data_IF_558077450708
#
_entry.id   IF_558077450708
#
_cell.length_a   1.000
_cell.length_b   1.000
_cell.length_c   1.000
_cell.angle_alpha   90.00
_cell.angle_beta   90.00
_cell.angle_gamma   90.00
#
_symmetry.space_group_name_H-M   'P 1'
#
loop_
_entity.id
_entity.type
_entity.pdbx_description
1 polymer ?
#
# COMPACT_ATOMS: atom_id res chain seq x y z
N UNK A 1 -12.65 -3.42 -17.97
CA UNK A 1 -10.68 -3.81 -18.17
C UNK A 1 -9.96 -3.19 -18.72
N UNK A 2 -8.67 -2.49 -18.17
CA UNK A 2 -7.96 -1.48 -18.81
C UNK A 2 -6.31 -2.37 -19.89
N UNK A 3 -6.04 -1.69 -21.11
CA UNK A 3 -4.78 -2.55 -21.54
C UNK A 3 -3.90 -0.97 -21.18
N UNK A 4 -2.41 -1.81 -20.45
CA UNK A 4 -1.51 -0.76 -20.38
C UNK A 4 -0.37 -1.14 -21.08
N UNK A 5 0.71 -0.67 -22.23
CA UNK A 5 1.43 -0.96 -22.49
C UNK A 5 2.62 -0.62 -21.48
N UNK A 6 3.66 -1.41 -21.12
CA UNK A 6 4.49 -1.08 -19.97
C UNK A 6 5.97 -0.50 -20.35
N UNK A 7 6.55 -1.25 -21.69
CA UNK A 7 7.65 -1.62 -22.24
C UNK A 7 7.16 -1.99 -23.80
N UNK A 8 8.16 -1.93 -24.98
CA UNK A 8 7.81 -2.77 -26.28
C UNK A 8 8.26 -4.29 -25.75
N UNK A 9 8.11 -4.94 -24.57
CA UNK A 9 8.29 -5.63 -24.37
C UNK A 9 7.10 -7.09 -23.94
N UNK A 10 6.14 -5.21 -22.94
CA UNK A 10 5.01 -6.29 -22.46
C UNK A 10 3.73 -5.70 -22.51
N UNK A 11 2.47 -6.03 -22.33
CA UNK A 11 1.69 -5.71 -22.26
C UNK A 11 0.67 -6.26 -21.13
N UNK A 12 0.35 -4.82 -20.60
CA UNK A 12 -0.27 -5.28 -19.08
C UNK A 12 -1.58 -5.25 -19.08
N UNK A 13 -3.19 -6.56 -19.16
CA UNK A 13 -3.95 -6.14 -19.10
C UNK A 13 -4.65 -6.26 -17.45
N UNK A 14 -5.11 -5.28 -17.59
CA UNK A 14 -5.95 -4.80 -15.96
C UNK A 14 -7.46 -4.94 -15.64
N UNK A 15 -7.73 -5.64 -14.88
CA UNK A 15 -9.18 -6.00 -15.12
C UNK A 15 -9.71 -6.86 -14.14
N UNK A 16 -11.72 -6.85 -13.57
CA UNK A 16 -11.38 -8.19 -13.07
C UNK A 16 -11.56 -9.75 -13.45
N UNK A 17 -11.21 -10.24 -12.60
CA UNK A 17 -10.89 -11.80 -12.46
C UNK A 17 -11.99 -12.17 -13.44
N UNK A 18 -12.81 -12.13 -13.56
CA UNK A 18 -13.93 -12.41 -15.09
C UNK A 18 -13.81 -12.04 -16.23
N UNK A 19 -13.18 -10.64 -16.51
CA UNK A 19 -12.87 -10.05 -17.79
C UNK A 19 -11.56 -10.99 -18.33
N UNK A 20 -10.05 -10.80 -17.36
CA UNK A 20 -9.20 -11.99 -17.79
C UNK A 20 -9.37 -12.97 -17.83
N UNK A 21 -10.64 -13.57 -17.36
CA UNK A 21 -10.60 -15.28 -17.96
C UNK A 21 -11.55 -15.36 -19.29
N UNK A 22 -12.33 -14.40 -19.47
CA UNK A 22 -13.13 -13.92 -20.91
C UNK A 22 -11.72 -13.57 -22.02
N UNK A 23 -10.42 -12.88 -21.64
CA UNK A 23 -9.89 -12.65 -22.74
C UNK A 23 -9.06 -13.51 -22.67
N UNK A 24 -8.68 -14.26 -21.55
CA UNK A 24 -7.58 -15.76 -21.51
C UNK A 24 -8.30 -16.51 -22.87
N UNK A 25 -9.60 -16.94 -22.50
CA UNK A 25 -10.72 -17.58 -23.67
C UNK A 25 -10.44 -17.01 -24.94
N UNK A 26 -11.00 -15.92 -24.80
CA UNK A 26 -10.86 -15.50 -26.95
C UNK A 26 -9.22 -15.39 -27.25
N UNK A 27 -8.35 -15.31 -26.09
CA UNK A 27 -6.57 -15.27 -27.15
C UNK A 27 -6.21 -17.17 -27.26
N UNK A 28 -6.95 -17.86 -26.52
CA UNK A 28 -6.68 -19.72 -26.63
C UNK A 28 -7.55 -19.67 -27.81
N UNK A 29 -8.55 -19.33 -28.37
CA UNK A 29 -9.26 -19.38 -29.47
C UNK A 29 -8.85 -19.06 -30.51
N UNK A 30 -7.86 -17.76 -30.54
CA UNK A 30 -7.48 -17.32 -31.58
C UNK A 30 -5.64 -18.02 -31.99
N UNK A 31 -5.88 -18.24 -33.06
CA UNK A 31 -4.54 -18.20 -33.72
C UNK A 31 -3.14 -17.56 -33.70
N UNK A 32 -3.53 -16.19 -33.24
CA UNK A 32 -2.65 -14.87 -33.03
C UNK A 32 -1.66 -15.40 -32.27
N UNK A 33 -0.69 -15.85 -32.30
CA UNK A 33 0.73 -15.73 -31.70
C UNK A 33 0.93 -14.57 -31.36
N UNK A 34 0.53 -13.64 -29.95
CA UNK A 34 1.30 -12.55 -29.77
C UNK A 34 2.74 -12.87 -29.10
N UNK A 35 3.64 -11.89 -30.09
CA UNK A 35 5.05 -12.28 -29.88
C UNK A 35 5.92 -11.41 -28.46
N UNK A 36 4.63 -10.64 -27.84
CA UNK A 36 4.65 -10.57 -26.84
C UNK A 36 4.61 -10.86 -25.62
N UNK A 37 5.25 -10.58 -24.12
CA UNK A 37 4.13 -11.98 -23.55
C UNK A 37 3.39 -11.05 -22.39
N UNK A 38 2.20 -11.45 -22.18
CA UNK A 38 0.86 -10.75 -22.15
C UNK A 38 1.22 -11.34 -19.98
N UNK A 39 0.84 -10.10 -19.62
CA UNK A 39 1.06 -10.07 -17.76
C UNK A 39 -0.59 -9.63 -17.91
N UNK A 40 -1.26 -10.47 -17.09
CA UNK A 40 -2.82 -10.75 -16.50
C UNK A 40 -2.39 -10.38 -14.75
N UNK A 41 -3.07 -9.02 -14.58
CA UNK A 41 -3.32 -8.57 -13.57
C UNK A 41 -4.83 -8.61 -13.45
N UNK A 42 -5.05 -9.24 -12.30
CA UNK A 42 -6.52 -9.35 -11.22
C UNK A 42 -6.46 -7.68 -10.61
N UNK A 43 -7.40 -6.68 -10.63
CA UNK A 43 -7.90 -5.81 -10.02
C UNK A 43 -8.72 -6.23 -8.98
N UNK A 44 -9.25 -6.24 -7.86
CA UNK A 44 -10.35 -5.92 -7.37
C UNK A 44 -10.38 -4.62 -6.94
N UNK A 45 -11.82 -4.19 -7.12
CA UNK A 45 -12.23 -2.92 -7.28
C UNK A 45 -11.87 -2.37 -6.09
N UNK A 46 -11.66 -1.14 -5.89
CA UNK A 46 -11.12 -0.46 -4.83
C UNK A 46 -12.07 -0.33 -3.93
N UNK A 47 -13.36 -0.60 -4.39
CA UNK A 47 -14.62 -0.67 -3.49
C UNK A 47 -14.59 -2.30 -2.89
N UNK A 48 -14.54 -3.15 -3.73
CA UNK A 48 -14.80 -4.29 -3.02
C UNK A 48 -13.39 -4.63 -2.07
N UNK A 49 -12.31 -4.25 -2.29
CA UNK A 49 -11.28 -4.24 -1.32
C UNK A 49 -11.50 -3.55 0.04
N UNK A 50 -12.23 -2.21 -0.11
CA UNK A 50 -13.06 -1.33 1.03
C UNK A 50 -14.02 -2.55 1.47
N UNK A 51 -14.57 -2.77 1.41
CA UNK A 51 -15.74 -4.09 1.73
C UNK A 51 -14.85 -4.59 2.49
N UNK A 52 -14.07 -5.18 2.26
CA UNK A 52 -13.35 -7.01 2.89
C UNK A 52 -11.95 -6.13 4.16
N UNK A 53 -11.70 -4.71 3.92
CA UNK A 53 -10.74 -4.62 4.96
C UNK A 53 -11.63 -3.70 5.75
N UNK A 54 -12.74 -2.89 5.63
CA UNK A 54 -13.38 -2.24 6.75
C UNK A 54 -13.10 -2.27 8.27
N UNK A 55 -13.53 -3.82 8.23
CA UNK A 55 -14.09 -3.94 9.60
C UNK A 55 -12.71 -3.98 10.18
N UNK A 56 -11.82 -4.76 9.94
CA UNK A 56 -10.28 -4.78 10.18
C UNK A 56 -9.56 -3.26 10.27
N UNK A 57 -9.26 -2.48 9.62
CA UNK A 57 -9.30 -1.45 9.46
C UNK A 57 -9.46 -0.57 11.11
N UNK A 58 -11.12 -0.70 11.09
CA UNK A 58 -11.65 0.19 12.35
C UNK A 58 -11.27 -0.48 13.60
N UNK A 59 -11.37 -1.70 13.90
CA UNK A 59 -11.43 -2.60 14.86
C UNK A 59 -10.03 -2.98 15.44
N UNK A 60 -9.04 -3.16 14.22
CA UNK A 60 -7.84 -3.87 14.24
C UNK A 60 -6.33 -2.71 14.10
N UNK A 61 -6.75 -2.46 13.00
CA UNK A 61 -5.43 -1.48 12.86
C UNK A 61 -5.38 -0.13 13.58
N UNK A 62 -6.86 0.21 13.15
CA UNK A 62 -6.83 1.90 13.92
C UNK A 62 -6.46 2.24 15.32
N UNK A 63 -7.04 0.96 15.71
CA UNK A 63 -6.74 1.39 17.36
C UNK A 63 -5.50 1.20 17.71
N UNK A 64 -4.24 0.76 16.94
CA UNK A 64 -3.13 0.18 17.41
C UNK A 64 -2.73 2.04 17.85
N UNK A 65 -2.93 2.84 17.04
CA UNK A 65 -2.77 4.53 17.17
C UNK A 65 -3.14 5.48 18.35
N UNK A 66 -4.62 4.76 19.32
CA UNK A 66 -5.22 4.92 20.06
C UNK A 66 -4.79 5.63 21.90
N UNK A 67 -4.88 6.84 21.40
CA UNK A 67 -4.25 7.74 22.93
C UNK A 67 -2.72 8.08 22.99
N UNK A 68 -1.97 7.52 21.76
CA UNK A 68 -0.83 7.62 21.69
C UNK A 68 -0.56 9.31 21.79
N UNK A 69 -0.86 9.81 20.66
CA UNK A 69 -1.58 11.99 20.71
C UNK A 69 -2.47 12.13 20.47
N UNK A 70 -2.38 13.39 20.77
CA UNK A 70 -3.91 13.90 19.82
C UNK A 70 -3.84 13.96 18.10
N UNK A 71 -5.44 13.23 18.06
CA UNK A 71 -5.34 12.56 16.45
C UNK A 71 -4.57 11.48 16.00
N UNK A 72 -3.69 10.94 16.41
CA UNK A 72 -3.12 10.01 16.15
C UNK A 72 -3.77 8.74 15.33
N UNK A 73 -5.01 8.69 15.64
CA UNK A 73 -6.05 7.39 15.21
C UNK A 73 -5.93 8.01 13.11
N UNK A 74 -5.69 9.43 13.01
CA UNK A 74 -5.94 9.48 11.87
C UNK A 74 -7.62 9.95 11.09
N UNK A 75 -7.78 10.59 10.15
CA UNK A 75 -9.81 9.92 9.59
C UNK A 75 -9.42 8.92 9.02
N UNK A 76 -10.80 8.25 9.83
CA UNK A 76 -11.17 7.10 10.20
C UNK A 76 -11.41 6.16 8.37
N UNK A 77 -12.02 7.57 7.46
CA UNK A 77 -12.53 6.65 6.23
C UNK A 77 -11.06 7.02 4.93
N UNK A 78 -10.07 7.82 5.27
CA UNK A 78 -8.83 8.49 4.95
C UNK A 78 -8.18 6.81 4.82
N UNK A 79 -8.02 6.76 6.44
CA UNK A 79 -7.60 4.97 6.52
C UNK A 79 -7.92 3.94 5.85
N UNK A 80 -9.07 3.90 5.74
CA UNK A 80 -9.96 2.47 4.98
C UNK A 80 -9.27 2.82 3.56
N UNK A 81 -9.51 4.08 3.09
CA UNK A 81 -9.25 3.90 1.39
C UNK A 81 -7.97 3.73 1.33
N UNK A 82 -7.05 4.65 2.10
CA UNK A 82 -5.61 4.24 1.78
C UNK A 82 -5.06 2.79 2.00
N UNK A 83 -5.83 2.32 3.04
CA UNK A 83 -5.30 0.80 3.32
C UNK A 83 -6.02 -0.24 2.15
N UNK A 84 -7.30 0.24 1.41
CA UNK A 84 -7.55 -0.81 0.68
C UNK A 84 -6.84 -0.82 -0.78
N UNK A 85 -5.92 0.74 -0.94
CA UNK A 85 -5.16 1.34 -2.14
C UNK A 85 -3.81 0.65 -2.04
N UNK A 86 -3.24 0.52 -0.70
CA UNK A 86 -2.23 0.30 0.22
C UNK A 86 -1.89 -1.53 -0.48
N UNK A 87 -3.06 -2.74 -0.08
CA UNK A 87 -3.33 -3.42 -0.03
C UNK A 87 -3.54 -4.46 -1.94
N UNK A 88 -3.81 -3.56 -2.21
CA UNK A 88 -4.11 -3.32 -4.30
C UNK A 88 -2.95 -3.76 -4.80
N UNK A 89 -2.07 -2.05 -4.07
CA UNK A 89 -0.70 -2.09 -4.85
C UNK A 89 0.38 -2.75 -4.20
N UNK A 90 0.45 -3.26 -3.47
CA UNK A 90 0.98 -4.44 -2.60
C UNK A 90 0.43 -5.32 -2.20
N UNK A 91 0.23 -6.36 -2.97
CA UNK A 91 -0.63 -7.79 -2.74
C UNK A 91 0.05 -8.90 -1.78
N UNK A 92 1.47 -8.81 -2.17
CA UNK A 92 2.54 -9.79 -1.34
C UNK A 92 2.17 -9.15 0.35
N UNK A 93 1.64 -7.98 0.76
CA UNK A 93 1.92 -8.01 2.19
C UNK A 93 0.35 -8.22 3.24
N UNK A 94 0.41 -9.86 4.08
CA UNK A 94 -1.21 -9.46 4.59
C UNK A 94 -1.23 -8.15 5.76
N UNK A 95 -2.51 -9.17 6.30
CA UNK A 95 -2.91 -7.81 7.79
C UNK A 95 -2.07 -8.21 8.00
N UNK A 96 -1.52 -9.10 8.87
CA UNK A 96 -0.61 -9.54 9.71
C UNK A 96 0.80 -8.82 10.14
N UNK A 97 1.11 -8.71 8.42
CA UNK A 97 2.40 -8.38 8.08
C UNK A 97 2.54 -6.55 8.47
N UNK A 98 1.17 -6.33 8.14
CA UNK A 98 1.04 -4.75 8.25
C UNK A 98 0.58 -4.13 9.44
N UNK A 99 -0.17 -5.40 10.54
CA UNK A 99 -0.16 -4.88 11.85
C UNK A 99 1.44 -5.28 12.59
N UNK A 100 1.97 -5.85 12.02
CA UNK A 100 3.20 -6.12 12.61
C UNK A 100 4.51 -5.01 12.62
N UNK A 101 4.59 -4.69 11.31
CA UNK A 101 5.07 -3.34 10.95
C UNK A 101 4.30 -1.91 11.61
N UNK A 102 3.48 -2.00 12.12
CA UNK A 102 2.85 -0.80 12.46
C UNK A 102 2.86 -0.78 14.07
N UNK A 103 2.88 -1.99 14.54
CA UNK A 103 3.37 -1.59 15.99
C UNK A 103 4.91 -1.74 16.24
N UNK A 104 5.93 -2.43 15.16
CA UNK A 104 6.95 -2.00 15.60
C UNK A 104 7.26 -0.23 15.25
N UNK A 105 6.74 0.22 14.49
CA UNK A 105 6.66 1.56 14.54
C UNK A 105 6.07 2.50 15.44
N UNK A 106 5.15 1.75 16.33
CA UNK A 106 4.84 2.54 17.55
C UNK A 106 5.54 2.56 18.57
N UNK A 107 6.45 1.37 18.58
CA UNK A 107 7.39 0.99 19.76
C UNK A 107 8.69 1.77 19.38
N UNK A 108 9.03 2.47 17.93
CA UNK A 108 10.03 2.65 17.84
C UNK A 108 10.20 4.45 18.40
N UNK A 109 9.18 4.80 18.96
CA UNK A 109 9.24 6.08 19.71
C UNK A 109 8.92 6.23 21.18
N UNK A 110 9.30 4.59 21.59
CA UNK A 110 9.62 4.49 23.05
C UNK A 110 8.53 4.93 24.07
N UNK A 111 8.15 6.37 24.18
CA UNK A 111 7.43 6.73 25.11
C UNK A 111 6.72 8.29 24.31
N UNK A 112 7.40 8.68 23.83
CA UNK A 112 7.55 9.80 22.88
C UNK A 112 6.89 10.11 21.20
N UNK A 113 5.64 9.99 21.26
CA UNK A 113 4.92 9.82 19.92
C UNK A 113 4.63 11.54 19.68
N UNK A 114 5.32 12.36 19.73
CA UNK A 114 5.40 13.97 19.55
C UNK A 114 5.31 13.43 17.81
N UNK A 115 6.20 13.41 16.98
CA UNK A 115 6.62 13.43 15.88
C UNK A 115 6.40 11.84 14.76
N UNK A 116 5.46 11.26 16.18
CA UNK A 116 4.80 9.98 15.27
C UNK A 116 3.64 10.26 14.02
N UNK A 117 3.71 9.38 12.72
CA UNK A 117 2.34 10.23 12.03
C UNK A 117 1.06 9.68 12.17
N UNK A 118 0.08 10.04 12.33
CA UNK A 118 -1.09 9.69 12.12
C UNK A 118 -1.15 8.27 11.30
N UNK A 119 -2.24 7.53 11.55
CA UNK A 119 -2.16 6.28 11.05
C UNK A 119 -2.95 5.93 9.74
N UNK A 120 -3.31 7.15 9.16
CA UNK A 120 -3.72 7.39 7.44
C UNK A 120 -2.68 8.16 6.80
N UNK A 121 -1.79 9.07 7.66
CA UNK A 121 -0.29 9.21 6.74
C UNK A 121 0.48 8.35 7.30
N UNK A 122 0.94 7.59 8.09
CA UNK A 122 1.36 6.02 7.95
C UNK A 122 1.57 5.64 6.55
N UNK A 123 -0.08 5.40 6.26
CA UNK A 123 -0.30 3.69 5.36
C UNK A 123 0.41 5.25 3.92
N UNK A 124 -0.38 6.47 3.62
CA UNK A 124 0.28 7.44 2.72
C UNK A 124 0.11 8.59 2.55
N UNK A 125 1.15 9.28 2.91
CA UNK A 125 1.64 10.53 2.93
C UNK A 125 1.57 11.54 1.43
N UNK A 126 0.99 12.37 1.31
CA UNK A 126 1.33 13.27 0.03
C UNK A 126 1.95 14.65 0.57
N UNK A 127 3.24 14.62 -0.14
CA UNK A 127 4.17 15.67 0.20
C UNK A 127 4.23 16.20 -0.79
N UNK A 128 5.22 17.35 -0.83
CA UNK A 128 5.44 18.46 -2.01
C UNK A 128 7.09 18.36 -1.89
N UNK A 129 7.95 18.23 -3.01
CA UNK A 129 9.10 18.21 -2.92
C UNK A 129 9.31 19.20 -4.26
N UNK A 130 10.38 20.09 -4.07
CA UNK A 130 10.61 20.72 -5.44
C UNK A 130 10.07 21.36 -6.06
N UNK A 131 8.47 21.69 -5.66
CA UNK A 131 7.49 22.42 -6.22
C UNK A 131 6.18 20.58 -6.80
N UNK A 132 6.94 19.37 -7.08
CA UNK A 132 6.20 18.51 -7.43
C UNK A 132 5.37 17.61 -6.15
N UNK A 133 4.54 17.52 -6.49
CA UNK A 133 3.48 16.68 -5.30
C UNK A 133 4.10 14.89 -5.60
N UNK A 134 4.07 14.40 -4.39
CA UNK A 134 5.00 13.19 -4.35
C UNK A 134 4.10 12.34 -3.35
N UNK A 135 3.52 11.46 -3.53
CA UNK A 135 3.05 9.98 -2.48
C UNK A 135 4.07 9.49 -2.14
N UNK A 136 4.34 9.04 -0.24
CA UNK A 136 5.39 8.02 0.18
C UNK A 136 4.62 7.56 1.02
N UNK A 137 5.21 6.36 1.66
CA UNK A 137 4.30 5.50 2.57
C UNK A 137 5.77 4.63 3.71
N UNK A 138 5.49 4.89 4.45
CA UNK A 138 6.16 5.05 5.89
C UNK A 138 5.67 3.82 6.38
N UNK A 139 4.77 3.07 5.72
CA UNK A 139 4.54 1.47 6.07
C UNK A 139 4.99 0.82 4.87
N UNK A 140 5.18 0.91 3.75
CA UNK A 140 6.11 0.47 3.22
C UNK A 140 7.37 0.48 3.25
N UNK A 141 7.94 1.52 3.89
CA UNK A 141 9.33 1.65 4.05
C UNK A 141 9.95 0.56 5.44
N UNK A 142 9.08 0.34 6.11
CA UNK A 142 8.69 -0.34 7.65
C UNK A 142 8.87 -1.92 7.23
N UNK A 143 7.69 -2.45 6.13
CA UNK A 143 7.72 -3.01 5.75
C UNK A 143 8.85 -4.16 4.86
N UNK A 144 9.27 -3.05 4.25
CA UNK A 144 10.82 -3.87 3.50
C UNK A 144 12.35 -3.80 3.90
N UNK A 145 12.53 -2.66 5.02
CA UNK A 145 13.68 -2.23 5.99
C UNK A 145 13.55 -2.65 7.06
N UNK A 146 12.46 -2.89 7.61
CA UNK A 146 12.48 -3.51 8.76
C UNK A 146 12.74 -2.67 10.57
N UNK A 147 12.65 -2.60 11.49
CA UNK A 147 13.21 -1.79 12.39
C UNK A 147 14.57 -1.54 12.40
N UNK A 148 15.88 -2.10 12.10
CA UNK A 148 16.99 -2.18 12.48
C UNK A 148 17.54 -1.43 11.64
N UNK A 149 17.23 -1.02 10.27
CA UNK A 149 17.55 0.00 9.46
C UNK A 149 17.93 0.94 9.59
N UNK A 150 16.03 1.28 10.24
CA UNK A 150 15.84 3.08 10.80
C UNK A 150 16.55 3.76 11.92
N UNK A 151 17.30 2.76 12.61
CA UNK A 151 17.97 4.12 13.79
C UNK A 151 19.09 4.52 13.18
N UNK A 152 19.93 3.57 12.11
CA UNK A 152 21.33 3.82 11.61
C UNK A 152 20.92 4.94 10.88
N UNK A 153 20.05 5.37 10.14
CA UNK A 153 20.16 6.73 9.01
C UNK A 153 19.97 7.76 9.79
N UNK A 154 18.75 8.06 10.65
CA UNK A 154 18.38 9.47 11.31
C UNK A 154 19.49 9.71 12.34
N UNK A 155 20.57 9.15 12.80
CA UNK A 155 21.56 9.19 13.80
C UNK A 155 22.95 9.84 12.91
N UNK A 156 22.89 9.69 11.47
CA UNK A 156 23.93 10.33 11.06
C UNK A 156 23.31 10.91 10.01
N UNK A 157 22.52 11.55 9.72
CA UNK A 157 22.20 12.76 8.81
C UNK A 157 22.16 14.13 10.20
N UNK A 158 21.62 13.93 11.23
CA UNK A 158 21.91 14.63 12.53
C UNK A 158 23.58 15.43 13.26
N UNK A 159 24.64 14.75 12.54
CA UNK A 159 25.86 14.71 13.01
C UNK A 159 26.95 15.61 11.72
N UNK A 160 26.04 16.10 10.32
CA UNK A 160 26.58 17.02 9.48
C UNK A 160 25.99 18.51 9.49
#
# INVERSE_FOLDING_TARGET
>A
MHVKIIDDKFIQFIGTETDIKKFQNLYNESDNKFTIPVKFKVEMSLNEKIQEIEKWVIDDYRPLFKNLKQGSMGDRYGCIQKMALFMIVHPEYSKDDITTAAKSYIQSFNSDHTYMMQADYFIFKQVRHQGKEMITSKLLTWLEDGPEQYVSKDFFDSIN
#
